data_IF_343712768323
#
_entry.id   IF_343712768323
#
_cell.length_a   1.000
_cell.length_b   1.000
_cell.length_c   1.000
_cell.angle_alpha   90.00
_cell.angle_beta   90.00
_cell.angle_gamma   90.00
#
_symmetry.space_group_name_H-M   'P 1'
#
loop_
_entity.id
_entity.type
_entity.pdbx_description
1 polymer ?
#
# COMPACT_ATOMS: atom_id res chain seq x y z
N UNK A 1 7.68 7.83 13.31
CA UNK A 1 6.55 7.76 12.10
C UNK A 1 6.50 6.25 11.43
N UNK A 2 7.74 5.76 11.38
CA UNK A 2 7.70 4.50 10.90
C UNK A 2 6.87 3.35 11.20
N UNK A 3 6.58 3.27 12.51
CA UNK A 3 5.67 2.22 12.77
C UNK A 3 4.29 2.27 12.65
N UNK A 4 3.67 3.46 12.01
CA UNK A 4 2.60 3.53 12.07
C UNK A 4 1.90 2.67 10.55
N UNK A 5 2.67 2.72 9.66
CA UNK A 5 2.44 1.92 8.57
C UNK A 5 2.56 0.82 8.54
N UNK A 6 3.54 0.25 9.66
CA UNK A 6 4.00 -1.54 9.86
C UNK A 6 2.90 -2.08 11.06
N UNK A 7 2.09 -1.15 11.62
CA UNK A 7 0.92 -1.34 12.37
C UNK A 7 0.10 -2.01 11.63
N UNK A 8 -0.51 -0.80 10.57
CA UNK A 8 -1.76 -1.43 9.59
C UNK A 8 -1.40 -2.70 9.18
N UNK A 9 0.09 -2.90 8.40
CA UNK A 9 0.45 -4.07 7.61
C UNK A 9 0.02 -5.13 8.30
N UNK A 10 0.41 -4.99 10.37
CA UNK A 10 0.15 -6.10 10.96
C UNK A 10 -1.32 -6.64 11.07
N UNK A 11 -2.09 -5.61 11.27
CA UNK A 11 -3.24 -5.67 11.07
C UNK A 11 -3.80 -6.34 10.14
N UNK A 12 -3.71 -6.23 8.95
CA UNK A 12 -4.31 -7.20 7.72
C UNK A 12 -3.38 -8.39 7.41
N UNK A 13 -2.42 -8.38 8.29
CA UNK A 13 -1.51 -10.01 9.30
C UNK A 13 -2.65 -10.77 9.63
N UNK A 14 -3.03 -10.45 10.60
CA UNK A 14 -3.78 -10.64 11.73
C UNK A 14 -5.00 -11.25 11.08
N UNK A 15 -5.88 -10.40 10.32
CA UNK A 15 -6.94 -10.05 9.53
C UNK A 15 -7.05 -11.83 8.79
N UNK A 16 -5.89 -11.65 7.99
CA UNK A 16 -5.70 -12.87 6.57
C UNK A 16 -5.51 -14.09 7.92
N UNK A 17 -5.38 -14.50 9.03
CA UNK A 17 -5.39 -15.43 9.63
C UNK A 17 -7.10 -15.99 10.03
N UNK A 18 -8.14 -15.07 10.15
CA UNK A 18 -8.96 -15.67 10.58
C UNK A 18 -9.88 -16.04 9.86
N UNK A 19 -11.15 -16.34 10.44
CA UNK A 19 -11.86 -16.41 9.47
C UNK A 19 -12.80 -14.64 9.03
N UNK A 20 -12.85 -14.67 7.60
CA UNK A 20 -12.94 -13.26 7.14
C UNK A 20 -14.28 -13.40 6.25
N UNK A 21 -15.08 -12.82 6.23
CA UNK A 21 -16.10 -11.69 5.35
C UNK A 21 -15.72 -10.62 4.28
N UNK A 22 -16.63 -10.69 3.29
CA UNK A 22 -16.37 -9.89 2.34
C UNK A 22 -15.56 -8.24 2.79
N UNK A 23 -16.41 -7.59 3.93
CA UNK A 23 -16.39 -6.59 4.97
C UNK A 23 -14.94 -6.42 5.14
N UNK A 24 -14.07 -7.74 5.80
CA UNK A 24 -12.55 -8.13 6.03
C UNK A 24 -11.63 -8.36 4.63
N UNK A 25 -12.45 -8.74 3.92
CA UNK A 25 -11.15 -8.85 2.63
C UNK A 25 -11.22 -7.05 2.15
N UNK A 26 -12.42 -6.25 1.93
CA UNK A 26 -12.22 -5.07 1.43
C UNK A 26 -11.69 -3.95 2.61
N UNK A 27 -11.43 -4.80 3.88
CA UNK A 27 -10.91 -4.01 5.06
C UNK A 27 -9.11 -4.19 4.54
N UNK A 28 -8.86 -5.19 4.08
CA UNK A 28 -7.52 -5.57 3.79
C UNK A 28 -6.74 -5.10 2.78
N UNK A 29 -7.67 -5.16 1.89
CA UNK A 29 -7.32 -3.81 0.69
C UNK A 29 -6.81 -2.71 0.52
N UNK A 30 -7.94 -1.48 1.49
CA UNK A 30 -8.11 -0.73 1.51
C UNK A 30 -6.79 -0.27 2.47
N UNK A 31 -6.16 -1.23 3.85
CA UNK A 31 -5.18 -1.22 4.38
C UNK A 31 -3.89 -1.32 4.05
N UNK A 32 -4.11 -2.17 3.29
CA UNK A 32 -2.20 -2.71 2.44
C UNK A 32 -2.57 -1.47 1.42
N UNK A 33 -3.12 -1.07 0.78
CA UNK A 33 -2.66 0.47 0.02
C UNK A 33 -1.99 1.23 0.92
N UNK A 34 -2.73 2.22 1.81
CA UNK A 34 -2.19 3.48 2.88
C UNK A 34 -0.83 2.44 3.71
N UNK A 35 -0.71 1.27 4.00
CA UNK A 35 0.16 0.89 4.68
C UNK A 35 1.39 1.49 3.66
N UNK A 36 1.38 0.60 2.19
CA UNK A 36 2.47 0.67 0.87
C UNK A 36 2.41 2.53 0.36
N UNK A 37 1.41 3.31 0.96
CA UNK A 37 1.55 4.36 0.49
C UNK A 37 2.10 5.07 1.61
N UNK A 38 2.05 5.16 2.62
CA UNK A 38 2.34 6.31 3.66
C UNK A 38 3.70 5.71 3.98
N UNK A 39 4.60 4.21 3.83
CA UNK A 39 6.26 3.87 4.76
C UNK A 39 6.30 4.60 3.10
N UNK A 40 6.17 4.05 1.93
CA UNK A 40 6.76 5.03 0.48
C UNK A 40 7.06 6.66 1.08
N UNK A 41 6.00 7.63 1.49
CA UNK A 41 6.09 8.67 1.91
C UNK A 41 6.64 8.52 2.74
N UNK A 42 6.73 8.17 4.08
CA UNK A 42 8.04 8.65 5.00
C UNK A 42 9.30 8.08 4.60
N UNK A 43 9.30 7.31 3.57
CA UNK A 43 11.17 6.77 3.39
C UNK A 43 11.48 7.85 2.19
N UNK A 44 10.56 8.49 1.47
CA UNK A 44 11.34 9.76 0.44
C UNK A 44 10.90 10.95 1.47
N UNK A 45 10.12 10.86 2.44
CA UNK A 45 10.34 12.54 3.55
C UNK A 45 12.06 12.14 4.15
N UNK A 46 11.89 10.57 4.51
CA UNK A 46 13.15 10.43 5.57
C UNK A 46 14.75 10.56 5.05
N UNK A 47 14.75 10.46 3.02
CA UNK A 47 15.71 9.97 2.66
C UNK A 47 16.65 10.57 1.28
N UNK A 48 15.05 11.35 0.92
CA UNK A 48 15.62 12.38 -0.67
C UNK A 48 14.87 13.87 -0.08
N UNK A 49 13.17 13.70 -0.62
CA UNK A 49 12.79 15.45 -0.37
C UNK A 49 11.37 15.25 0.54
N UNK A 50 11.44 16.77 1.77
CA UNK A 50 10.02 16.94 1.78
C UNK A 50 8.82 16.24 1.23
N UNK A 51 8.01 15.57 1.71
CA UNK A 51 6.95 14.79 0.97
C UNK A 51 5.13 16.11 1.46
N UNK A 52 4.74 16.51 0.46
CA UNK A 52 3.66 17.05 0.77
C UNK A 52 2.35 16.04 1.48
N UNK A 53 2.42 16.07 2.63
CA UNK A 53 1.36 15.35 3.37
C UNK A 53 -0.14 15.61 2.72
N UNK A 54 -0.63 16.54 2.44
CA UNK A 54 -2.03 16.73 1.73
C UNK A 54 -2.33 15.54 1.03
N UNK A 55 -3.69 14.91 1.55
CA UNK A 55 -3.99 13.72 1.41
C UNK A 55 -4.45 13.92 -0.41
N UNK A 56 -4.73 14.61 -1.25
CA UNK A 56 -5.32 14.43 -2.54
C UNK A 56 -3.89 14.46 -3.35
N UNK A 57 -2.57 14.96 -3.01
CA UNK A 57 -1.11 15.31 -3.04
C UNK A 57 -0.73 14.16 -3.40
N UNK A 58 -0.70 13.14 -1.90
CA UNK A 58 0.01 12.43 -1.49
C UNK A 58 -0.20 10.87 -2.36
N UNK A 59 -1.52 10.78 -2.43
CA UNK A 59 -2.21 9.50 -3.91
C UNK A 59 -1.42 9.89 -4.97
N UNK A 60 -0.96 11.03 -5.85
CA UNK A 60 -0.47 11.05 -6.85
C UNK A 60 0.97 11.66 -7.16
N UNK A 61 1.45 11.77 -5.90
CA UNK A 61 3.16 12.33 -5.52
C UNK A 61 3.54 11.09 -5.28
N UNK A 62 3.22 10.54 -4.39
CA UNK A 62 3.97 9.17 -3.97
C UNK A 62 4.61 8.35 -5.40
N UNK A 63 3.49 7.41 -5.77
CA UNK A 63 3.69 6.90 -6.93
C UNK A 63 4.64 7.28 -8.30
N UNK A 64 4.76 8.58 -8.43
CA UNK A 64 5.14 9.63 -9.50
C UNK A 64 6.90 9.51 -9.07
N UNK A 65 7.15 9.79 -7.56
CA UNK A 65 8.36 10.35 -6.79
C UNK A 65 8.96 8.66 -6.75
N UNK A 66 8.56 7.66 -5.94
CA UNK A 66 8.73 7.04 -5.55
C UNK A 66 10.59 6.17 -6.54
N UNK A 67 9.79 6.37 -7.65
CA UNK A 67 10.26 5.40 -8.58
C UNK A 67 12.18 5.98 -8.85
N UNK A 68 12.12 7.59 -8.71
CA UNK A 68 13.56 8.11 -9.38
C UNK A 68 14.44 7.70 -8.20
N UNK A 69 13.94 6.95 -6.93
CA UNK A 69 14.73 7.31 -5.84
C UNK A 69 15.09 5.91 -5.46
N UNK A 70 14.43 4.50 -6.40
CA UNK A 70 14.91 3.03 -6.58
C UNK A 70 15.64 2.54 -7.40
N UNK A 71 17.02 2.05 -6.70
CA UNK A 71 17.25 1.36 -8.35
C UNK A 71 17.02 -0.41 -9.04
N UNK A 72 17.00 -0.53 -10.05
CA UNK A 72 16.18 -1.32 -10.81
C UNK A 72 16.10 -2.77 -10.20
N UNK A 73 15.25 -4.00 -10.43
CA UNK A 73 14.20 -3.18 -11.09
C UNK A 73 12.83 -2.50 -10.24
N UNK A 74 13.14 -1.96 -9.15
CA UNK A 74 11.83 -1.55 -8.10
C UNK A 74 11.57 -0.29 -8.72
N UNK A 75 12.42 0.63 -9.35
CA UNK A 75 11.68 2.21 -10.19
C UNK A 75 10.45 2.44 -10.53
N UNK A 76 10.68 1.28 -11.41
CA UNK A 76 9.58 0.76 -12.24
C UNK A 76 7.83 0.02 -11.37
N UNK A 77 8.44 -1.70 -10.71
CA UNK A 77 7.60 -2.26 -10.38
C UNK A 77 6.84 -1.26 -9.19
N UNK A 78 7.77 -0.62 -8.23
CA UNK A 78 6.73 -0.09 -6.77
C UNK A 78 5.70 0.83 -6.94
N UNK A 79 6.33 1.79 -8.02
CA UNK A 79 5.14 2.79 -8.47
C UNK A 79 4.08 2.17 -9.36
N UNK A 80 4.42 1.51 -10.28
CA UNK A 80 3.15 0.27 -10.69
C UNK A 80 2.09 -0.80 -9.58
N UNK A 81 3.03 -1.00 -8.82
CA UNK A 81 2.19 -2.18 -7.75
C UNK A 81 1.53 -0.74 -6.91
N UNK A 82 2.05 0.41 -6.76
CA UNK A 82 1.17 1.15 -5.75
C UNK A 82 -0.04 1.65 -6.54
N UNK A 83 0.18 1.88 -7.57
CA UNK A 83 -0.96 2.42 -8.65
C UNK A 83 -2.16 1.05 -8.78
N UNK A 84 -2.00 0.06 -8.80
CA UNK A 84 -2.77 -1.36 -8.53
C UNK A 84 -3.53 -1.39 -7.62
N UNK A 85 -2.68 -1.36 -6.35
CA UNK A 85 -3.23 -0.71 -5.14
C UNK A 85 -4.48 0.12 -4.73
N UNK A 86 -4.27 1.60 -5.33
CA UNK A 86 -5.04 2.18 -5.36
C UNK A 86 -6.07 1.84 -6.00
N UNK A 87 -6.00 1.33 -7.03
CA UNK A 87 -7.25 0.76 -8.35
C UNK A 87 -8.21 0.01 -7.67
N UNK A 88 -7.95 -0.97 -6.57
CA UNK A 88 -7.89 -2.21 -5.93
C UNK A 88 -9.17 -1.13 -4.66
N UNK A 89 -8.17 -0.89 -4.06
CA UNK A 89 -8.56 0.28 -2.85
C UNK A 89 -10.07 0.76 -3.55
N UNK A 90 -9.76 1.83 -4.40
CA UNK A 90 -11.05 2.22 -5.27
C UNK A 90 -12.29 1.78 -5.48
N UNK A 91 -12.21 0.54 -6.00
CA UNK A 91 -12.95 -0.50 -6.31
C UNK A 91 -13.19 -1.03 -4.68
N UNK A 92 -12.53 -1.26 -3.76
CA UNK A 92 -12.86 -2.09 -1.98
C UNK A 92 -13.89 -1.01 -1.31
N UNK A 93 -13.85 0.41 -1.52
CA UNK A 93 -14.27 1.21 -0.73
C UNK A 93 -15.24 1.62 -1.11
N UNK A 94 -15.56 1.75 -2.76
CA UNK A 94 -16.63 2.37 -3.53
C UNK A 94 -17.48 1.89 -4.09
N UNK A 95 -17.25 0.61 -4.59
CA UNK A 95 -17.94 -0.44 -5.68
C UNK A 95 -18.58 -1.19 -5.26
N UNK A 96 -19.82 -1.58 -4.26
CA UNK A 96 -20.28 -2.50 -3.55
C UNK A 96 -20.90 -3.62 -4.44
N UNK A 97 -20.84 -3.27 -5.54
CA UNK A 97 -21.77 -4.25 -7.05
C UNK A 97 -20.69 -5.57 -6.82
N UNK A 98 -19.16 -5.06 -6.99
CA UNK A 98 -18.11 -6.19 -7.20
C UNK A 98 -17.95 -7.27 -5.65
N UNK A 99 -18.34 -8.23 -5.72
CA UNK A 99 -17.81 -9.15 -4.78
C UNK A 99 -16.41 -9.72 -4.31
N UNK A 100 -15.54 -9.17 -3.27
CA UNK A 100 -14.18 -8.99 -3.40
C UNK A 100 -14.21 -10.41 -2.42
N UNK A 101 -13.15 -11.30 -2.79
CA UNK A 101 -12.50 -12.69 -2.68
C UNK A 101 -11.39 -12.49 -1.45
N UNK A 102 -11.26 -13.23 -0.51
CA UNK A 102 -10.05 -13.86 0.03
C UNK A 102 -8.82 -13.63 -0.62
N UNK A 103 -8.70 -13.91 -1.85
CA UNK A 103 -7.34 -13.85 -2.70
C UNK A 103 -7.07 -12.58 -2.89
N UNK A 104 -7.93 -11.53 -3.60
CA UNK A 104 -7.48 -10.54 -3.52
C UNK A 104 -6.87 -9.74 -2.54
N UNK A 105 -7.79 -10.09 -1.41
CA UNK A 105 -7.12 -9.34 0.10
C UNK A 105 -5.61 -9.47 0.42
N UNK A 106 -5.09 -11.23 -0.19
CA UNK A 106 -3.74 -12.04 0.52
C UNK A 106 -3.20 -11.36 -0.61
N UNK A 107 -3.51 -11.27 -1.84
CA UNK A 107 -2.94 -10.35 -2.76
C UNK A 107 -2.12 -8.95 -2.72
N UNK A 108 -2.95 -8.20 -2.01
CA UNK A 108 -2.75 -6.55 -1.85
C UNK A 108 -2.14 -6.64 -0.61
N UNK A 109 -2.35 -7.75 0.06
CA UNK A 109 -1.26 -7.49 1.36
C UNK A 109 -0.20 -7.84 1.26
N UNK A 110 0.51 -8.83 0.44
CA UNK A 110 1.82 -9.67 -0.26
C UNK A 110 2.49 -8.23 -0.96
N UNK A 111 1.54 -7.83 -1.29
CA UNK A 111 1.81 -6.75 -2.52
C UNK A 111 2.67 -5.38 -1.69
N UNK A 112 1.92 -5.11 -0.75
CA UNK A 112 2.37 -4.26 -0.03
C UNK A 112 3.47 -4.35 0.96
N UNK A 113 3.28 -5.97 1.49
CA UNK A 113 4.84 -6.42 2.06
C UNK A 113 6.10 -6.35 1.56
N UNK A 114 5.42 -6.53 0.21
CA UNK A 114 6.82 -6.41 -0.67
C UNK A 114 7.44 -5.40 -0.93
N UNK A 115 6.66 -4.31 -0.97
CA UNK A 115 6.80 -2.98 -1.46
C UNK A 115 7.85 -1.96 0.09
N UNK A 116 7.19 -2.94 1.19
CA UNK A 116 7.82 -2.11 2.68
C UNK A 116 9.06 -3.29 2.95
N UNK A 117 8.89 -4.26 2.54
CA UNK A 117 10.20 -5.07 2.86
C UNK A 117 11.51 -4.65 1.92
N UNK A 118 11.43 -4.13 0.58
CA UNK A 118 12.29 -3.44 -0.30
C UNK A 118 12.74 -2.36 0.68
N UNK A 119 11.79 -1.52 0.84
CA UNK A 119 12.14 0.05 1.25
C UNK A 119 12.90 -0.17 2.74
N UNK A 120 12.57 -1.19 3.23
CA UNK A 120 13.21 -1.60 4.55
C UNK A 120 14.89 -1.76 4.55
N UNK A 121 15.38 -2.32 2.94
CA UNK A 121 16.70 -2.75 3.00
C UNK A 121 17.21 -1.69 2.15
N UNK A 122 16.99 -0.55 1.66
CA UNK A 122 17.52 0.72 1.16
C UNK A 122 17.95 1.65 2.06
#
# INVERSE_FOLDING_TARGET
MKRFPLQILNLCRTLLKGQGNEGIYRTIISRSYYAALLYSALWIDGNHKKVDWDKKHLHQMVPSLIGQWLPEPWNKKIPSVIHTLRERRENADYQPAFKIKKNYARQAFKEAETIISVLQKL
#
